data_IF_775773389768
#
_entry.id   IF_775773389768
#
_cell.length_a   1.000
_cell.length_b   1.000
_cell.length_c   1.000
_cell.angle_alpha   90.00
_cell.angle_beta   90.00
_cell.angle_gamma   90.00
#
_symmetry.space_group_name_H-M   'P 1'
#
loop_
_entity.id
_entity.type
_entity.pdbx_description
1 polymer ?
#
# COMPACT_ATOMS: atom_id res chain seq x y z
N UNK A 1 12.84 3.68 -4.74
CA UNK A 1 11.33 3.40 -4.72
C UNK A 1 11.21 2.94 -3.10
N UNK A 2 9.60 2.46 -2.78
CA UNK A 2 9.25 1.73 -1.79
C UNK A 2 9.43 0.51 -2.24
N UNK A 3 9.54 -0.66 -1.45
CA UNK A 3 9.49 -1.81 -1.94
C UNK A 3 8.60 -2.95 -2.52
N UNK A 4 7.67 -2.09 -2.45
CA UNK A 4 6.20 -2.22 -3.14
C UNK A 4 6.87 -2.38 -4.77
N UNK A 5 6.90 -1.36 -5.54
CA UNK A 5 7.43 -0.99 -6.37
C UNK A 5 8.37 -1.74 -7.12
N UNK A 6 9.58 -1.80 -5.90
CA UNK A 6 10.33 -2.87 -6.34
C UNK A 6 10.18 -3.90 -6.61
N UNK A 7 9.38 -4.85 -5.53
CA UNK A 7 9.15 -5.86 -6.25
C UNK A 7 8.56 -6.38 -7.16
N UNK A 8 7.71 -5.16 -7.91
CA UNK A 8 6.91 -5.28 -9.19
C UNK A 8 8.06 -5.15 -10.21
N UNK A 9 8.92 -4.79 -10.19
CA UNK A 9 10.03 -4.13 -10.94
C UNK A 9 10.80 -4.89 -11.37
N UNK A 10 11.41 -6.12 -10.14
CA UNK A 10 11.93 -7.22 -10.01
C UNK A 10 11.10 -8.74 -10.51
N UNK A 11 9.85 -8.62 -10.46
CA UNK A 11 9.35 -9.51 -10.88
C UNK A 11 8.92 -9.40 -12.93
N UNK A 12 8.98 -8.08 -13.26
CA UNK A 12 8.71 -7.80 -14.76
C UNK A 12 10.46 -7.80 -15.39
N UNK A 13 11.06 -7.35 -14.20
CA UNK A 13 12.79 -7.63 -15.03
C UNK A 13 13.12 -9.02 -15.18
N UNK A 14 13.27 -9.58 -14.53
CA UNK A 14 13.78 -11.04 -14.16
C UNK A 14 14.52 -11.18 -14.15
N UNK A 15 15.85 -12.33 -15.08
CA UNK A 15 17.08 -11.98 -14.71
C UNK A 15 17.73 -11.35 -15.88
N UNK A 16 17.38 -10.22 -16.35
CA UNK A 16 17.78 -9.15 -17.63
C UNK A 16 18.14 -7.88 -16.51
N UNK A 17 17.07 -7.77 -15.33
CA UNK A 17 17.20 -6.34 -14.99
C UNK A 17 17.76 -6.47 -13.47
N UNK A 18 18.33 -5.30 -13.12
CA UNK A 18 18.78 -5.66 -11.27
C UNK A 18 18.51 -4.26 -10.83
N UNK A 19 17.70 -4.77 -9.71
CA UNK A 19 16.64 -4.12 -9.12
C UNK A 19 17.27 -3.72 -7.96
N UNK A 20 17.44 -1.97 -7.39
CA UNK A 20 17.56 -1.38 -6.35
C UNK A 20 16.75 -0.50 -5.55
N UNK A 21 16.24 -1.25 -4.52
CA UNK A 21 15.49 -0.39 -3.88
C UNK A 21 16.40 0.36 -2.40
N UNK A 22 15.52 1.61 -2.93
CA UNK A 22 16.26 2.86 -2.22
C UNK A 22 15.67 2.67 -0.46
N UNK A 23 14.03 2.53 -0.47
CA UNK A 23 13.54 1.92 0.84
C UNK A 23 13.51 0.09 1.26
N UNK A 24 14.62 -0.22 1.93
CA UNK A 24 14.76 -1.32 2.64
C UNK A 24 14.14 -1.51 4.33
N UNK A 25 13.80 -0.43 4.86
CA UNK A 25 13.67 -0.59 6.13
C UNK A 25 12.02 -0.30 6.66
N UNK A 26 11.75 -1.41 6.78
CA UNK A 26 10.21 -1.64 7.04
C UNK A 26 9.54 -0.94 8.28
N UNK A 27 10.46 -0.45 9.05
CA UNK A 27 10.04 -0.39 10.84
C UNK A 27 10.00 1.13 10.80
N UNK A 28 10.10 1.64 9.45
CA UNK A 28 10.16 3.27 9.05
C UNK A 28 8.95 4.03 8.16
N UNK A 29 8.38 5.00 8.46
CA UNK A 29 7.45 5.18 7.84
C UNK A 29 7.94 5.85 6.45
N UNK A 30 6.95 5.50 5.35
CA UNK A 30 7.65 5.81 4.02
C UNK A 30 7.31 7.41 4.35
N UNK A 31 7.02 8.02 4.86
CA UNK A 31 6.30 9.50 4.68
C UNK A 31 7.55 10.40 5.06
N UNK A 32 8.05 9.73 5.67
CA UNK A 32 9.76 10.37 7.19
C UNK A 32 10.89 10.09 6.45
N UNK A 33 10.76 9.24 5.29
CA UNK A 33 12.23 8.52 4.77
C UNK A 33 12.93 9.51 4.15
N UNK A 34 13.99 10.06 4.50
CA UNK A 34 14.99 11.24 3.91
C UNK A 34 15.83 10.56 3.68
N UNK A 35 15.80 10.64 1.77
CA UNK A 35 16.86 9.95 0.85
C UNK A 35 18.32 10.44 1.27
N UNK A 36 19.53 9.71 1.62
CA UNK A 36 20.73 9.99 1.54
C UNK A 36 21.75 10.69 0.97
N UNK A 37 22.62 10.59 0.54
CA UNK A 37 23.31 10.92 -0.98
C UNK A 37 23.91 10.05 -1.31
N UNK A 38 23.91 8.57 -1.13
CA UNK A 38 23.91 7.77 -1.70
C UNK A 38 22.88 7.04 -2.47
N UNK A 39 21.68 7.25 -1.88
CA UNK A 39 19.99 6.92 -2.58
C UNK A 39 20.18 7.56 -3.51
N UNK A 40 20.65 9.22 -3.35
CA UNK A 40 20.54 9.91 -4.37
C UNK A 40 21.57 9.42 -5.67
N UNK A 41 23.33 8.88 -5.64
CA UNK A 41 23.75 8.78 -6.35
C UNK A 41 23.07 7.13 -7.16
N UNK A 42 22.14 6.56 -6.11
CA UNK A 42 22.03 5.18 -7.36
C UNK A 42 20.77 5.56 -8.50
N UNK A 43 20.25 6.68 -7.76
CA UNK A 43 19.05 7.01 -8.98
C UNK A 43 20.02 7.83 -10.38
N UNK A 44 21.34 8.12 -10.20
CA UNK A 44 22.26 8.34 -11.52
C UNK A 44 22.68 7.51 -11.90
N UNK A 45 22.77 6.43 -11.78
CA UNK A 45 22.83 5.72 -12.47
C UNK A 45 22.01 4.25 -13.06
N UNK A 46 20.75 4.71 -12.75
CA UNK A 46 19.92 3.76 -12.91
C UNK A 46 19.40 4.38 -14.86
N UNK A 47 18.90 3.41 -15.16
CA UNK A 47 18.54 3.79 -16.69
C UNK A 47 16.64 3.86 -16.38
N UNK A 48 16.08 3.26 -15.32
CA UNK A 48 14.69 2.60 -15.51
C UNK A 48 14.17 3.60 -13.80
N UNK A 49 13.50 4.45 -13.54
CA UNK A 49 13.83 4.42 -11.86
C UNK A 49 11.87 5.13 -12.15
N UNK A 50 11.19 4.26 -10.96
CA UNK A 50 10.02 3.85 -10.33
C UNK A 50 9.76 4.61 -8.55
N UNK A 51 9.17 5.16 -8.52
CA UNK A 51 8.50 6.11 -7.22
C UNK A 51 7.05 5.86 -7.55
N UNK A 52 6.72 6.30 -6.34
CA UNK A 52 5.04 6.33 -6.17
C UNK A 52 4.64 7.15 -6.86
N UNK A 53 4.84 8.48 -6.20
CA UNK A 53 4.00 9.82 -6.31
C UNK A 53 3.10 10.31 -5.19
N UNK A 54 1.85 10.92 -5.20
CA UNK A 54 1.26 11.61 -4.56
C UNK A 54 1.67 11.74 -3.23
N UNK A 55 1.87 12.61 -3.01
CA UNK A 55 2.96 12.96 -1.99
C UNK A 55 3.36 12.11 -0.87
N UNK A 56 4.06 10.84 -0.93
CA UNK A 56 5.02 9.99 -1.11
C UNK A 56 6.05 10.62 -1.08
N UNK A 57 7.04 11.77 -0.81
CA UNK A 57 8.13 12.51 -0.89
C UNK A 57 8.11 13.02 -2.30
N UNK A 58 8.17 13.59 -2.83
CA UNK A 58 8.50 14.68 -3.87
C UNK A 58 10.34 14.00 -3.69
N UNK A 59 10.95 13.90 -3.07
CA UNK A 59 12.43 13.27 -2.92
C UNK A 59 12.69 12.51 -4.06
N UNK A 60 12.26 11.40 -4.30
CA UNK A 60 12.08 10.28 -5.40
C UNK A 60 12.02 11.25 -6.75
N UNK A 61 11.25 11.78 -6.68
CA UNK A 61 10.62 12.24 -8.02
C UNK A 61 11.91 13.49 -8.29
N UNK A 62 12.22 14.55 -7.08
CA UNK A 62 13.21 15.37 -7.60
C UNK A 62 15.00 14.87 -7.60
N UNK A 63 15.34 13.55 -6.68
CA UNK A 63 16.32 12.64 -7.10
C UNK A 63 16.71 12.02 -8.54
N UNK A 64 15.07 11.71 -9.24
CA UNK A 64 15.62 11.55 -10.67
C UNK A 64 15.40 12.01 -11.83
N UNK A 65 14.87 13.80 -11.34
CA UNK A 65 14.68 14.54 -12.43
C UNK A 65 16.08 14.86 -13.23
N UNK A 66 17.41 15.54 -12.53
CA UNK A 66 18.69 15.01 -12.89
C UNK A 66 19.08 14.34 -13.55
N UNK A 67 18.63 13.03 -13.61
CA UNK A 67 18.70 11.69 -14.16
C UNK A 67 18.18 11.41 -15.51
N UNK A 68 19.22 10.92 -16.40
CA UNK A 68 18.55 9.98 -17.53
C UNK A 68 17.75 8.98 -17.61
N UNK A 69 17.34 8.46 -16.37
CA UNK A 69 16.38 7.80 -16.00
C UNK A 69 15.12 7.95 -16.50
N UNK A 70 14.60 6.64 -17.42
CA UNK A 70 13.27 6.42 -17.49
C UNK A 70 12.29 6.54 -16.62
N UNK A 71 11.66 8.00 -16.07
CA UNK A 71 10.90 7.79 -14.72
C UNK A 71 9.52 7.34 -15.13
N UNK A 72 9.14 6.02 -13.79
CA UNK A 72 8.05 5.62 -13.75
C UNK A 72 7.10 6.34 -12.55
N UNK A 73 6.38 7.26 -12.47
CA UNK A 73 5.40 7.56 -11.47
C UNK A 73 4.12 7.25 -11.25
N UNK A 74 4.08 5.88 -10.21
CA UNK A 74 2.83 4.99 -10.08
C UNK A 74 1.91 5.58 -10.12
N UNK A 75 1.49 6.48 -9.28
CA UNK A 75 0.12 7.62 -9.23
C UNK A 75 -0.05 7.91 -10.38
N UNK A 76 0.80 8.63 -11.18
CA UNK A 76 0.57 9.11 -12.62
C UNK A 76 -0.24 8.45 -13.55
N UNK A 77 0.28 7.05 -13.51
CA UNK A 77 -0.24 6.12 -14.53
C UNK A 77 -1.40 5.79 -14.34
N UNK A 78 -2.62 6.29 -13.15
CA UNK A 78 -4.05 6.10 -12.89
C UNK A 78 -4.27 7.79 -13.04
N UNK A 79 -3.85 8.44 -13.47
CA UNK A 79 -3.89 10.03 -13.03
C UNK A 79 -4.24 10.18 -11.99
N UNK A 80 -4.08 9.85 -10.79
CA UNK A 80 -3.84 10.16 -9.40
C UNK A 80 -2.67 11.33 -9.57
N UNK A 81 -2.88 12.92 -8.49
CA UNK A 81 -2.45 14.01 -8.83
C UNK A 81 -1.23 14.01 -7.10
N UNK A 82 -0.10 14.81 -7.33
CA UNK A 82 -0.04 15.16 -6.19
C UNK A 82 -1.16 15.81 -5.00
N UNK A 83 -0.62 15.65 -3.65
CA UNK A 83 -1.80 16.01 -2.37
C UNK A 83 -2.70 14.66 -2.60
N UNK A 84 -2.83 13.86 -3.36
CA UNK A 84 -4.09 12.82 -3.54
C UNK A 84 -3.59 11.82 -2.64
N UNK A 85 -4.45 10.59 -2.31
CA UNK A 85 -4.05 9.59 -1.05
C UNK A 85 -2.96 8.80 -2.05
N UNK A 86 -1.24 8.78 -0.72
CA UNK A 86 -0.53 8.20 -1.39
C UNK A 86 -0.65 6.24 -1.36
N UNK A 87 -1.19 5.95 -0.53
CA UNK A 87 -1.30 4.66 -0.84
C UNK A 87 -1.82 3.77 -2.24
N UNK A 88 -1.33 4.48 -3.17
CA UNK A 88 -1.80 3.89 -4.52
C UNK A 88 -1.66 2.28 -5.19
N UNK A 89 -0.71 1.63 -4.27
CA UNK A 89 -0.37 0.27 -4.47
C UNK A 89 -1.85 -0.47 -4.20
N UNK A 90 -2.69 -0.47 -3.56
CA UNK A 90 -3.89 -1.12 -3.20
C UNK A 90 -4.82 -1.31 -4.37
N UNK A 91 -4.40 -0.50 -5.18
CA UNK A 91 -5.55 0.22 -6.19
C UNK A 91 -5.07 -0.62 -7.43
N UNK A 92 -6.01 -1.73 -7.52
CA UNK A 92 -5.69 -2.39 -8.79
C UNK A 92 -5.56 -1.49 -10.33
N UNK A 93 -5.96 -0.84 -10.62
CA UNK A 93 -5.72 0.22 -11.66
C UNK A 93 -4.34 0.75 -11.93
N UNK A 94 -3.72 0.97 -10.67
CA UNK A 94 -2.72 1.80 -10.80
C UNK A 94 -1.77 0.54 -10.59
N UNK A 95 -1.91 -0.73 -10.18
CA UNK A 95 -0.51 -1.99 -9.94
C UNK A 95 -0.50 -2.23 -11.47
N UNK A 96 -1.56 -2.54 -12.01
CA UNK A 96 -1.56 -2.22 -13.55
C UNK A 96 -1.15 -1.63 -14.42
N UNK A 97 -1.60 -0.19 -14.38
CA UNK A 97 -0.84 0.44 -15.33
C UNK A 97 0.71 0.68 -15.01
N UNK A 98 1.13 0.65 -13.56
CA UNK A 98 2.09 0.37 -13.04
C UNK A 98 3.26 -0.40 -14.05
N UNK A 99 2.87 -1.37 -14.25
CA UNK A 99 3.44 -3.00 -14.76
C UNK A 99 3.44 -2.79 -16.11
N UNK A 100 2.48 -2.37 -16.96
CA UNK A 100 2.66 -1.57 -18.32
C UNK A 100 3.65 -0.79 -18.27
N UNK A 101 3.83 0.34 -17.44
CA UNK A 101 4.66 1.48 -17.99
C UNK A 101 6.11 0.81 -17.10
N UNK A 102 6.23 0.07 -16.41
CA UNK A 102 7.89 -0.32 -16.03
C UNK A 102 8.07 -1.38 -17.44
N UNK A 103 7.20 -2.07 -17.79
CA UNK A 103 7.89 -3.11 -18.85
C UNK A 103 7.33 -1.90 -20.32
N UNK A 104 7.24 -1.36 -20.45
CA UNK A 104 7.68 -0.51 -21.50
C UNK A 104 8.75 0.35 -21.08
N UNK A 105 9.21 0.90 -20.42
CA UNK A 105 11.09 1.28 -19.70
C UNK A 105 11.74 0.34 -20.11
N UNK A 106 11.29 -0.59 -19.51
CA UNK A 106 12.58 -1.69 -19.75
C UNK A 106 12.79 -1.75 -21.65
N UNK A 107 11.45 -2.28 -21.97
CA UNK A 107 11.88 -2.25 -23.51
C UNK A 107 12.32 -1.34 -24.31
N UNK A 108 12.32 -0.53 -23.59
CA UNK A 108 12.61 1.03 -23.97
C UNK A 108 14.78 1.04 -23.82
N UNK A 109 14.82 0.46 -22.77
CA UNK A 109 16.37 0.44 -22.25
C UNK A 109 17.00 -0.64 -22.97
N UNK A 110 16.35 -1.46 -22.94
CA UNK A 110 16.65 -2.97 -23.78
C UNK A 110 16.02 -3.74 -24.44
N UNK A 111 16.10 -3.14 -25.83
CA UNK A 111 15.21 -3.81 -27.02
C UNK A 111 15.46 -5.14 -27.34
N UNK A 112 16.69 -5.59 -26.70
CA UNK A 112 16.87 -7.18 -27.21
C UNK A 112 16.41 -8.02 -26.62
N UNK A 113 15.56 -7.71 -25.41
CA UNK A 113 14.94 -8.93 -24.73
C UNK A 113 13.40 -8.02 -24.28
N UNK A 114 12.92 -7.48 -25.34
CA UNK A 114 11.48 -6.82 -25.56
C UNK A 114 10.59 -8.49 -25.27
N UNK A 115 10.72 -9.21 -25.90
CA UNK A 115 9.93 -10.11 -25.59
C UNK A 115 9.87 -10.57 -24.18
N UNK A 116 11.06 -10.74 -23.61
CA UNK A 116 10.95 -11.93 -22.15
C UNK A 116 10.38 -10.51 -21.42
N UNK A 117 10.31 -9.29 -21.36
CA UNK A 117 9.45 -8.15 -20.85
C UNK A 117 8.00 -8.54 -21.25
N UNK A 118 7.67 -8.55 -22.60
CA UNK A 118 6.42 -8.85 -22.47
C UNK A 118 6.02 -10.10 -21.95
N UNK A 119 6.90 -10.99 -22.04
CA UNK A 119 6.17 -12.53 -21.26
C UNK A 119 5.75 -12.46 -20.13
N UNK A 120 7.00 -11.38 -19.58
CA UNK A 120 6.81 -11.36 -17.40
C UNK A 120 5.89 -10.28 -17.17
N UNK A 121 5.24 -9.61 -18.12
CA UNK A 121 4.49 -8.44 -18.36
C UNK A 121 3.16 -9.54 -17.92
N UNK A 122 2.52 -9.99 -19.32
CA UNK A 122 1.48 -11.04 -19.16
C UNK A 122 1.66 -12.05 -18.12
N UNK A 123 2.81 -12.33 -17.94
CA UNK A 123 2.66 -13.52 -16.56
C UNK A 123 2.09 -13.08 -15.31
N UNK A 124 2.72 -11.71 -14.89
CA UNK A 124 2.38 -10.26 -14.00
C UNK A 124 1.20 -10.29 -13.90
N UNK A 125 0.21 -9.91 -15.12
CA UNK A 125 -1.12 -9.59 -15.06
C UNK A 125 -2.02 -10.72 -14.85
N UNK A 126 -1.88 -12.23 -15.40
CA UNK A 126 -2.30 -13.03 -14.96
C UNK A 126 -2.44 -13.51 -12.86
N UNK A 127 -1.50 -12.73 -12.21
CA UNK A 127 -1.23 -12.99 -10.85
C UNK A 127 -2.35 -11.80 -10.82
N UNK A 128 -1.99 -10.73 -11.12
CA UNK A 128 -3.02 -9.75 -11.00
C UNK A 128 -4.85 -9.92 -10.90
N UNK A 129 -4.86 -10.96 -12.18
CA UNK A 129 -6.34 -11.26 -12.24
C UNK A 129 -6.99 -12.33 -11.38
N UNK A 130 -6.01 -13.33 -10.81
CA UNK A 130 -5.95 -13.74 -9.82
C UNK A 130 -6.11 -13.17 -8.22
N UNK A 131 -5.41 -12.30 -8.26
CA UNK A 131 -6.16 -11.36 -6.97
C UNK A 131 -7.22 -10.61 -7.33
N UNK A 132 -7.51 -10.34 -8.17
CA UNK A 132 -8.96 -9.46 -8.22
C UNK A 132 -10.03 -10.15 -8.35
N UNK A 133 -9.86 -11.79 -9.08
CA UNK A 133 -10.99 -12.66 -9.03
C UNK A 133 -10.94 -12.85 -7.33
N UNK A 134 -10.01 -12.94 -6.43
CA UNK A 134 -9.94 -13.44 -4.32
C UNK A 134 -10.76 -12.55 -4.17
N UNK A 135 -10.66 -11.33 -4.75
CA UNK A 135 -11.13 -10.18 -3.97
C UNK A 135 -12.52 -9.81 -4.33
N UNK A 136 -12.96 -10.12 -5.87
CA UNK A 136 -14.08 -9.98 -5.85
C UNK A 136 -15.29 -11.17 -5.03
N UNK A 137 -14.59 -12.69 -4.98
CA UNK A 137 -15.43 -13.60 -4.09
C UNK A 137 -15.42 -13.18 -2.90
N UNK A 138 -14.75 -13.09 -1.73
CA UNK A 138 -14.57 -12.22 -0.61
C UNK A 138 -15.86 -10.82 -0.72
N UNK A 139 -15.65 -10.51 -1.57
CA UNK A 139 -16.81 -9.31 -1.31
C UNK A 139 -18.35 -10.01 -1.70
N UNK A 140 -18.31 -11.32 -2.34
CA UNK A 140 -19.50 -11.64 -2.88
C UNK A 140 -20.28 -12.68 -1.79
N UNK A 141 -19.57 -13.60 -1.34
CA UNK A 141 -19.57 -14.64 -0.21
C UNK A 141 -20.02 -13.77 1.38
N UNK A 142 -20.16 -12.44 0.96
CA UNK A 142 -20.72 -11.64 2.28
C UNK A 142 -22.04 -10.66 2.11
N UNK A 143 -22.42 -11.35 1.33
CA UNK A 143 -24.01 -10.50 1.24
C UNK A 143 -24.04 -9.03 1.51
N UNK A 144 -24.90 -8.20 1.40
CA UNK A 144 -25.40 -6.89 1.67
C UNK A 144 -25.03 -6.30 2.82
N UNK A 145 -24.41 -6.79 4.35
CA UNK A 145 -24.16 -6.85 5.05
C UNK A 145 -22.71 -6.20 4.87
N UNK A 146 -21.40 -6.68 4.48
CA UNK A 146 -20.77 -6.14 3.86
C UNK A 146 -19.86 -5.56 2.75
N UNK A 147 -21.07 -5.22 1.85
CA UNK A 147 -21.17 -3.98 1.05
C UNK A 147 -22.05 -2.58 1.73
N UNK A 148 -21.83 -2.83 3.02
CA UNK A 148 -22.23 -1.72 4.14
C UNK A 148 -21.25 -1.10 4.35
N UNK A 149 -20.39 -2.22 4.79
CA UNK A 149 -19.03 -2.29 5.42
C UNK A 149 -17.94 -2.32 4.85
N UNK A 150 -17.81 -1.34 3.31
CA UNK A 150 -16.93 -0.78 2.32
C UNK A 150 -15.92 -0.89 3.46
N UNK A 151 -14.92 -1.72 2.96
CA UNK A 151 -13.84 -1.35 3.51
C UNK A 151 -12.73 -0.32 2.67
N UNK A 152 -12.83 0.85 3.17
CA UNK A 152 -12.95 2.27 2.59
C UNK A 152 -11.61 2.85 2.91
N UNK A 153 -10.45 2.35 3.64
CA UNK A 153 -9.36 2.60 3.62
C UNK A 153 -8.77 2.23 2.65
N UNK A 154 -9.43 1.55 1.47
CA UNK A 154 -8.35 0.92 0.14
C UNK A 154 -8.55 1.66 -1.25
N UNK A 155 -9.65 2.40 -1.27
CA UNK A 155 -10.18 3.04 -2.19
C UNK A 155 -10.03 4.82 -2.15
N UNK A 156 -8.99 5.51 -2.69
CA UNK A 156 -9.22 7.17 -2.95
C UNK A 156 -10.60 7.71 -3.55
N UNK A 157 -11.35 8.40 -3.06
CA UNK A 157 -12.30 9.22 -3.90
C UNK A 157 -13.33 9.05 -3.22
N UNK A 158 -14.12 9.48 -2.48
CA UNK A 158 -15.83 9.90 -1.56
C UNK A 158 -16.03 9.36 -0.41
N UNK A 159 -16.03 10.28 0.02
CA UNK A 159 -16.78 10.42 1.87
C UNK A 159 -18.54 10.00 1.63
N UNK A 160 -18.56 8.98 1.83
CA UNK A 160 -20.07 8.99 2.19
C UNK A 160 -20.48 8.87 4.07
N UNK A 161 -21.13 9.66 4.49
CA UNK A 161 -21.62 9.44 5.65
C UNK A 161 -21.91 8.07 6.26
N UNK A 162 -21.64 7.35 7.06
CA UNK A 162 -22.23 6.99 8.14
C UNK A 162 -21.76 5.20 7.77
N UNK A 163 -21.14 4.91 8.67
CA UNK A 163 -20.86 3.40 9.41
C UNK A 163 -19.91 2.89 10.46
N UNK A 164 -19.00 4.34 10.47
CA UNK A 164 -17.89 3.97 11.07
C UNK A 164 -18.03 4.14 12.10
N UNK A 165 -17.82 2.96 12.99
CA UNK A 165 -18.15 3.64 14.86
C UNK A 165 -16.61 3.74 15.14
N UNK A 166 -15.81 4.77 14.77
CA UNK A 166 -14.87 5.10 15.51
C UNK A 166 -14.89 6.71 16.62
N UNK A 167 -14.80 6.66 17.57
CA UNK A 167 -14.55 7.97 18.43
C UNK A 167 -14.40 9.18 17.43
N UNK A 168 -15.09 9.94 17.20
CA UNK A 168 -14.81 10.99 16.10
C UNK A 168 -13.44 11.67 16.50
N UNK A 169 -13.37 11.62 17.61
CA UNK A 169 -12.16 12.34 17.76
C UNK A 169 -10.95 11.67 17.81
N UNK A 170 -10.96 10.50 17.85
CA UNK A 170 -9.79 9.47 17.38
C UNK A 170 -9.68 9.08 15.93
N UNK A 171 -10.55 9.11 15.53
CA UNK A 171 -10.50 9.43 13.73
C UNK A 171 -10.53 10.89 13.36
N UNK A 172 -10.34 11.76 13.98
CA UNK A 172 -10.08 13.14 13.66
C UNK A 172 -8.64 13.53 13.87
N UNK A 173 -7.99 13.16 15.09
CA UNK A 173 -6.70 13.03 15.49
C UNK A 173 -6.05 12.36 14.61
N UNK A 174 -6.21 11.39 14.21
CA UNK A 174 -5.48 10.56 13.08
C UNK A 174 -5.50 11.02 11.71
N UNK A 175 -6.92 11.29 11.41
CA UNK A 175 -6.77 12.40 9.77
C UNK A 175 -5.59 13.89 10.03
N UNK A 176 -5.57 14.47 11.13
CA UNK A 176 -4.62 15.11 11.19
C UNK A 176 -3.17 15.60 11.68
N UNK A 177 -2.77 13.80 11.64
CA UNK A 177 -1.50 13.44 12.27
C UNK A 177 -1.16 14.06 13.52
N UNK A 178 -1.93 14.00 14.46
CA UNK A 178 -1.97 14.25 15.54
C UNK A 178 -2.19 13.07 16.49
N UNK A 179 -1.90 13.69 17.95
CA UNK A 179 -1.71 12.55 19.12
C UNK A 179 -3.60 12.30 19.76
N UNK A 180 -4.38 11.44 19.67
CA UNK A 180 -5.61 11.45 20.23
C UNK A 180 -5.41 11.78 21.77
N UNK A 181 -6.29 12.71 22.05
CA UNK A 181 -6.85 12.65 23.88
C UNK A 181 -6.84 11.52 24.13
N UNK A 182 -7.31 11.35 25.98
CA UNK A 182 -6.80 10.35 26.82
C UNK A 182 -8.52 10.09 26.48
N UNK A 183 -9.41 10.94 26.08
CA UNK A 183 -10.84 10.91 26.07
C UNK A 183 -11.01 10.15 25.15
N UNK A 184 -10.46 10.28 23.75
CA UNK A 184 -10.96 9.34 22.86
C UNK A 184 -10.13 8.48 22.76
N UNK A 185 -9.43 8.07 23.11
CA UNK A 185 -8.47 6.37 23.52
C UNK A 185 -9.61 5.83 24.42
N UNK A 186 -10.24 6.63 25.51
CA UNK A 186 -10.99 5.97 26.00
C UNK A 186 -12.59 5.43 25.08
N UNK A 187 -12.84 6.40 24.42
CA UNK A 187 -14.28 6.32 23.98
C UNK A 187 -13.98 5.35 22.68
N UNK A 188 -12.74 5.09 22.57
CA UNK A 188 -12.86 3.88 21.68
C UNK A 188 -12.61 2.64 22.20
N UNK A 189 -11.60 2.48 23.23
CA UNK A 189 -12.57 1.53 24.27
C UNK A 189 -13.31 0.78 24.67
N UNK A 190 -14.55 1.68 25.01
CA UNK A 190 -15.71 1.53 25.20
C UNK A 190 -16.53 1.29 24.08
N UNK A 191 -16.07 1.65 22.94
CA UNK A 191 -16.72 1.67 21.73
C UNK A 191 -16.74 -0.51 21.14
N UNK A 192 -15.37 -0.80 21.12
CA UNK A 192 -14.57 -2.13 21.12
C UNK A 192 -15.31 -2.14 22.55
N UNK A 193 -15.72 -2.51 23.44
CA UNK A 193 -16.32 -2.92 24.78
C UNK A 193 -17.63 -3.10 24.46
N UNK A 194 -18.81 -2.42 23.60
CA UNK A 194 -19.70 -2.37 23.43
C UNK A 194 -20.22 -3.04 22.35
N UNK A 195 -19.34 -4.21 22.05
CA UNK A 195 -19.68 -4.67 20.37
C UNK A 195 -19.81 -4.28 19.26
N UNK A 196 -19.77 -2.87 19.00
CA UNK A 196 -20.50 -2.14 17.98
C UNK A 196 -19.28 -2.39 16.80
N UNK A 197 -17.78 -2.68 17.24
CA UNK A 197 -17.05 -2.93 16.30
C UNK A 197 -16.92 -4.20 15.77
N UNK A 198 -16.87 -4.61 14.73
CA UNK A 198 -16.46 -6.57 14.17
C UNK A 198 -15.27 -6.38 13.95
N UNK A 199 -14.43 -5.94 13.48
CA UNK A 199 -12.79 -5.73 13.41
C UNK A 199 -12.05 -4.50 13.19
N UNK A 200 -11.04 -4.69 13.93
CA UNK A 200 -9.96 -3.23 14.15
C UNK A 200 -8.70 -3.53 13.21
N UNK A 201 -8.80 -2.47 12.15
CA UNK A 201 -7.44 -2.18 11.27
C UNK A 201 -6.48 -1.29 11.86
N UNK A 202 -5.47 -1.75 12.34
CA UNK A 202 -4.40 -0.56 12.09
C UNK A 202 -3.04 -0.90 11.45
N UNK A 203 -2.16 0.10 11.24
CA UNK A 203 -0.89 0.38 11.18
C UNK A 203 0.08 -0.21 12.28
N UNK A 204 0.37 -1.45 11.89
CA UNK A 204 1.96 -2.16 12.52
C UNK A 204 3.09 -1.38 12.61
N UNK A 205 3.50 -0.50 11.25
CA UNK A 205 4.21 0.67 11.67
C UNK A 205 4.52 1.78 11.92
N UNK A 206 3.13 2.11 12.60
CA UNK A 206 3.22 3.05 13.65
C UNK A 206 2.89 2.75 15.07
N UNK A 207 2.99 1.13 15.75
CA UNK A 207 2.95 1.15 16.99
C UNK A 207 3.24 1.89 17.71
N UNK A 208 3.17 2.64 18.91
CA UNK A 208 3.01 3.10 20.05
C UNK A 208 2.14 3.14 20.94
N UNK A 209 2.86 3.41 21.80
CA UNK A 209 1.63 3.09 23.75
C UNK A 209 -0.25 3.58 23.65
N UNK A 210 -0.44 3.92 22.75
CA UNK A 210 -1.78 4.26 22.52
C UNK A 210 -2.18 3.26 21.67
N UNK A 211 -1.78 2.84 20.54
CA UNK A 211 -2.28 1.78 19.63
C UNK A 211 -2.19 0.52 20.50
N UNK A 212 -1.16 0.20 21.62
CA UNK A 212 -1.52 -0.60 22.03
C UNK A 212 -2.60 -0.54 23.22
N UNK A 213 -2.68 0.14 23.95
CA UNK A 213 -4.00 -0.18 24.44
C UNK A 213 -5.17 0.02 23.79
N UNK A 214 -5.07 0.29 22.86
CA UNK A 214 -6.64 -0.30 21.71
C UNK A 214 -6.41 -1.22 21.39
N UNK A 215 -5.28 -1.86 21.07
CA UNK A 215 -5.23 -3.38 20.36
C UNK A 215 -5.42 -4.16 21.83
N UNK A 216 -5.25 -3.90 22.87
CA UNK A 216 -5.62 -4.23 24.19
C UNK A 216 -6.40 -4.71 24.01
N UNK A 217 -7.52 -3.49 24.42
CA UNK A 217 -8.82 -3.09 24.36
C UNK A 217 -9.72 -3.95 23.31
N UNK A 218 -9.35 -4.32 21.93
CA UNK A 218 -9.47 -5.41 21.19
C UNK A 218 -9.57 -6.40 21.25
N UNK A 219 -8.39 -7.20 21.61
CA UNK A 219 -8.10 -8.47 22.45
C UNK A 219 -9.36 -8.65 23.43
N UNK A 220 -9.28 -8.14 24.67
CA UNK A 220 -10.54 -7.92 25.86
C UNK A 220 -11.73 -8.38 25.52
N UNK A 221 -11.81 -7.32 24.24
CA UNK A 221 -13.67 -7.44 23.69
C UNK A 221 -13.35 -8.63 22.53
N UNK A 222 -12.83 -9.63 22.27
CA UNK A 222 -12.35 -10.27 21.44
C UNK A 222 -13.11 -10.24 19.88
N UNK A 223 -12.36 -8.53 19.80
CA UNK A 223 -12.27 -8.23 18.44
C UNK A 223 -11.61 -8.22 17.18
N UNK A 224 -11.61 -9.45 16.18
CA UNK A 224 -10.31 -9.56 15.37
C UNK A 224 -9.51 -8.04 14.80
N UNK A 225 -8.76 -8.41 15.00
CA UNK A 225 -7.20 -7.52 14.63
C UNK A 225 -6.54 -7.81 13.28
N UNK A 226 -6.74 -6.78 12.43
CA UNK A 226 -5.94 -7.08 10.69
C UNK A 226 -4.62 -6.37 10.49
N UNK A 227 -3.83 -6.23 10.40
CA UNK A 227 -2.65 -5.56 10.82
C UNK A 227 -2.54 -5.13 9.18
N UNK A 228 -2.22 -3.60 9.00
CA UNK A 228 -2.23 -2.99 7.51
C UNK A 228 -0.36 -2.56 8.14
N UNK A 229 0.36 -1.95 6.74
CA UNK A 229 1.54 -1.96 6.78
C UNK A 229 2.12 -0.76 5.80
N UNK A 230 2.49 0.26 5.53
CA UNK A 230 2.87 0.95 4.98
C UNK A 230 4.06 0.35 3.28
N UNK A 231 4.71 -0.46 4.44
CA UNK A 231 6.07 -0.52 3.44
C UNK A 231 5.62 -2.51 3.74
N UNK A 232 5.60 -3.18 2.35
CA UNK A 232 5.52 -4.64 2.60
C UNK A 232 6.50 -5.79 3.39
N UNK A 233 5.63 -5.98 4.20
CA UNK A 233 6.42 -6.91 5.00
C UNK A 233 7.63 -7.99 4.52
N UNK A 234 8.54 -8.16 5.13
CA UNK A 234 9.96 -8.68 5.03
C UNK A 234 9.54 -10.36 4.51
N UNK A 235 8.13 -10.75 5.21
CA UNK A 235 7.68 -12.31 4.86
C UNK A 235 7.53 -12.55 3.46
N UNK A 236 6.75 -11.13 3.04
CA UNK A 236 6.84 -11.35 0.88
C UNK A 236 7.64 -10.27 0.78
N UNK A 237 8.03 -11.55 -0.40
CA UNK A 237 8.75 -10.72 -1.76
C UNK A 237 8.01 -10.66 -2.62
N UNK A 238 6.86 -10.46 -2.75
CA UNK A 238 6.04 -10.04 -4.22
C UNK A 238 4.92 -9.10 -3.52
N UNK A 239 4.60 -8.31 -4.71
CA UNK A 239 3.51 -7.22 -3.93
C UNK A 239 2.23 -8.16 -4.16
N UNK A 240 1.86 -9.36 -4.79
CA UNK A 240 0.79 -9.74 -5.11
C UNK A 240 0.55 -10.55 -4.23
N UNK A 241 1.08 -11.59 -4.14
CA UNK A 241 1.07 -12.37 -2.59
C UNK A 241 0.62 -11.36 -1.41
N UNK A 242 1.38 -10.49 -0.83
CA UNK A 242 1.16 -9.85 0.24
C UNK A 242 -0.14 -9.27 0.12
N UNK A 243 -0.40 -8.62 -0.87
CA UNK A 243 -2.16 -8.48 -1.35
C UNK A 243 -3.05 -9.26 -0.78
N UNK A 244 -2.65 -10.94 -1.79
CA UNK A 244 -3.28 -11.88 -1.61
C UNK A 244 -3.67 -12.20 -0.50
N UNK A 245 -2.51 -12.21 0.84
CA UNK A 245 -2.56 -12.25 2.27
C UNK A 245 -3.14 -11.73 2.71
N UNK A 246 -3.36 -10.14 2.58
CA UNK A 246 -4.05 -9.38 3.32
C UNK A 246 -5.81 -9.72 3.07
N UNK A 247 -6.06 -10.17 1.67
CA UNK A 247 -7.24 -10.52 1.44
C UNK A 247 -7.81 -12.18 2.61
N UNK A 248 -6.95 -12.98 2.91
CA UNK A 248 -7.24 -13.95 3.77
C UNK A 248 -7.43 -13.29 5.29
N UNK A 249 -6.09 -12.75 5.50
CA UNK A 249 -6.80 -11.81 7.09
C UNK A 249 -8.18 -11.33 7.35
N UNK A 250 -8.49 -10.40 5.97
CA UNK A 250 -9.63 -9.61 6.33
C UNK A 250 -10.80 -11.02 6.12
N UNK A 251 -11.10 -12.05 5.35
CA UNK A 251 -11.39 -13.00 5.54
C UNK A 251 -11.68 -13.87 6.56
N UNK A 252 -10.57 -13.62 7.20
CA UNK A 252 -10.26 -14.82 8.24
C UNK A 252 -10.93 -13.69 9.67
N UNK A 253 -10.74 -12.61 10.00
CA UNK A 253 -11.62 -11.72 10.91
C UNK A 253 -12.60 -11.58 10.94
N UNK A 254 -13.58 -11.59 9.55
CA UNK A 254 -15.17 -11.76 9.34
C UNK A 254 -15.92 -13.10 9.32
N UNK A 255 -15.06 -13.80 9.58
CA UNK A 255 -15.79 -15.52 9.97
C UNK A 255 -16.45 -15.34 11.69
#
# INVERSE_FOLDING_TARGET
SINQWGSVAEDLGGSNVEVTNIMTKTNVEAHDYEPTSQDVAKFGTAKVAVVNGARLRPVGHQAAQPTKATLVTAAETAGIKEGDNPHVWFSAKVRNNTADAITAAYQKADPSHKDDYAKLNKEWHAKEDQLESKIKDFRQDRGPAVRRHRIRGLVPGRRPQDDRRHSEGYAQASANESEPTPADIKDFQDTLKAGFIKMFVFNSQEANSTTDQITGAAKDANVPIVELAEQMPKQYTNLLDWMSALVDQFAAAVK
#
